data_IF_902989480797
#
_entry.id   IF_902989480797
#
_cell.length_a   1.000
_cell.length_b   1.000
_cell.length_c   1.000
_cell.angle_alpha   90.00
_cell.angle_beta   90.00
_cell.angle_gamma   90.00
#
_symmetry.space_group_name_H-M   'P 1'
#
loop_
_entity.id
_entity.type
_entity.pdbx_description
1 polymer ?
#
# COMPACT_ATOMS: atom_id res chain seq x y z
N UNK A 1 27.76 -15.67 17.26
CA UNK A 1 26.85 -14.44 16.54
C UNK A 1 26.00 -15.42 15.50
N UNK A 2 24.37 -14.84 16.07
CA UNK A 2 23.93 -15.25 14.45
C UNK A 2 24.32 -14.89 13.46
N UNK A 3 24.28 -15.86 12.61
CA UNK A 3 24.46 -15.33 10.84
C UNK A 3 23.04 -15.62 10.08
N UNK A 4 22.72 -14.45 9.84
CA UNK A 4 21.59 -15.01 8.40
C UNK A 4 21.16 -13.87 7.89
N UNK A 5 20.69 -13.84 6.56
CA UNK A 5 20.47 -13.09 5.41
C UNK A 5 19.25 -13.02 5.15
N UNK A 6 18.42 -11.59 5.12
CA UNK A 6 17.21 -11.71 4.04
C UNK A 6 17.48 -11.16 2.73
N UNK A 7 16.56 -12.11 2.10
CA UNK A 7 16.52 -11.57 0.24
C UNK A 7 15.22 -10.55 0.34
N UNK A 8 14.94 -9.74 -0.64
CA UNK A 8 14.15 -9.12 -0.85
C UNK A 8 13.86 -8.95 -2.21
N UNK A 9 13.12 -9.01 -3.28
CA UNK A 9 12.03 -9.07 -4.64
C UNK A 9 10.94 -7.57 -4.17
N UNK A 10 11.19 -6.72 -4.79
CA UNK A 10 9.61 -6.08 -4.90
C UNK A 10 10.19 -5.61 -5.93
N UNK A 11 8.64 -5.30 -6.88
CA UNK A 11 8.24 -4.99 -8.32
C UNK A 11 6.91 -3.65 -8.43
N UNK A 12 6.90 -3.00 -8.41
CA UNK A 12 5.89 -1.97 -9.02
C UNK A 12 5.76 -1.60 -10.00
N UNK A 13 4.56 -1.25 -10.54
CA UNK A 13 3.49 -0.79 -12.03
C UNK A 13 2.99 0.26 -11.46
N UNK A 14 2.86 1.24 -11.64
CA UNK A 14 1.65 2.27 -11.74
C UNK A 14 1.54 2.78 -13.40
N UNK A 15 -0.08 2.45 -13.76
CA UNK A 15 -0.44 2.81 -14.82
C UNK A 15 -1.54 4.10 -14.80
N UNK A 16 -1.38 5.06 -15.43
CA UNK A 16 -2.29 6.17 -15.42
C UNK A 16 -3.85 5.69 -16.30
N UNK A 17 -4.88 6.20 -15.57
CA UNK A 17 -6.34 6.27 -16.05
C UNK A 17 -7.44 7.10 -16.07
N UNK A 18 -8.06 7.09 -17.29
CA UNK A 18 -8.83 8.27 -17.32
C UNK A 18 -9.75 9.13 -16.37
N UNK A 19 -9.78 10.05 -15.82
CA UNK A 19 -10.44 10.65 -14.44
C UNK A 19 -11.83 10.06 -14.72
N UNK A 20 -11.99 9.43 -13.64
CA UNK A 20 -13.60 8.87 -13.36
C UNK A 20 -14.74 10.49 -12.68
N UNK A 21 -14.32 10.92 -12.17
CA UNK A 21 -15.18 11.69 -10.58
C UNK A 21 -14.70 12.91 -10.89
N UNK A 22 -13.80 13.78 -12.08
CA UNK A 22 -13.64 14.87 -12.36
C UNK A 22 -13.11 15.26 -13.49
N UNK A 23 -13.15 16.26 -13.94
CA UNK A 23 -12.29 16.95 -15.31
C UNK A 23 -11.25 16.76 -15.39
N UNK A 24 -10.44 15.88 -16.26
CA UNK A 24 -8.93 15.88 -16.33
C UNK A 24 -8.29 16.92 -16.78
N UNK A 25 -8.52 18.08 -17.13
CA UNK A 25 -7.83 19.37 -17.48
C UNK A 25 -8.42 19.40 -19.16
N UNK A 26 -7.64 20.66 -19.21
CA UNK A 26 -7.59 20.75 -20.43
C UNK A 26 -5.86 20.43 -21.72
N UNK A 27 -5.08 19.88 -20.81
CA UNK A 27 -4.00 19.41 -20.91
C UNK A 27 -2.68 20.48 -21.09
N UNK A 28 -3.53 22.04 -20.74
CA UNK A 28 -2.48 22.91 -20.74
C UNK A 28 -1.59 22.75 -19.00
N UNK A 29 -2.51 22.02 -18.35
CA UNK A 29 -1.54 21.90 -16.82
C UNK A 29 -0.01 21.43 -16.68
N UNK A 30 0.46 21.98 -16.43
CA UNK A 30 2.30 21.03 -15.49
C UNK A 30 1.54 19.73 -15.27
N UNK A 31 0.39 19.88 -13.85
CA UNK A 31 0.56 18.07 -13.33
C UNK A 31 -0.73 18.02 -13.38
N UNK A 32 -1.74 17.57 -14.71
CA UNK A 32 -2.75 17.49 -14.10
C UNK A 32 -3.22 16.62 -13.37
N UNK A 33 -4.71 16.11 -12.40
CA UNK A 33 -5.17 15.26 -11.94
C UNK A 33 -5.28 13.78 -12.64
N UNK A 34 -4.36 13.66 -12.25
CA UNK A 34 -4.69 11.63 -12.88
C UNK A 34 -4.85 10.49 -12.12
N UNK A 35 -6.40 9.84 -12.47
CA UNK A 35 -6.51 8.22 -11.72
C UNK A 35 -5.39 7.48 -11.79
N UNK A 36 -4.76 6.63 -11.17
CA UNK A 36 -4.12 5.65 -11.22
C UNK A 36 -4.35 4.12 -10.66
N UNK A 37 -4.29 3.11 -11.18
CA UNK A 37 -3.59 1.91 -10.66
C UNK A 37 -2.81 1.58 -11.05
N UNK A 38 -2.09 0.78 -9.25
CA UNK A 38 -0.71 0.33 -9.13
C UNK A 38 -0.96 -0.86 -8.80
N UNK A 39 -0.11 -1.90 -9.23
CA UNK A 39 0.29 -2.91 -8.70
C UNK A 39 1.71 -2.95 -8.21
N UNK A 40 1.78 -3.73 -6.38
CA UNK A 40 2.71 -4.38 -5.89
C UNK A 40 2.91 -5.93 -6.24
N UNK A 41 4.29 -6.14 -6.03
CA UNK A 41 4.76 -7.43 -5.41
C UNK A 41 5.72 -7.53 -4.76
N UNK A 42 5.99 -8.19 -3.87
CA UNK A 42 7.05 -8.48 -2.72
C UNK A 42 7.23 -9.81 -2.55
N UNK A 43 8.22 -10.07 -2.97
CA UNK A 43 8.88 -11.63 -2.06
C UNK A 43 10.29 -11.48 -0.95
N UNK A 44 9.95 -12.02 -0.31
CA UNK A 44 11.38 -11.67 1.12
C UNK A 44 11.23 -13.50 1.33
N UNK A 45 12.87 -13.89 1.54
CA UNK A 45 13.09 -15.07 2.30
C UNK A 45 14.22 -15.07 3.12
N UNK A 46 14.16 -15.78 3.92
CA UNK A 46 15.04 -15.34 5.27
C UNK A 46 16.35 -16.97 5.06
N UNK A 47 17.28 -16.58 5.26
CA UNK A 47 18.51 -17.70 5.25
C UNK A 47 19.41 -17.77 5.88
N UNK A 48 19.80 -18.74 7.17
CA UNK A 48 20.85 -19.10 8.04
C UNK A 48 20.12 -18.42 9.60
N UNK A 49 20.14 -18.92 10.31
CA UNK A 49 19.65 -18.46 12.29
C UNK A 49 19.54 -16.95 12.36
N UNK A 50 18.17 -16.83 11.87
CA UNK A 50 17.78 -14.91 12.26
C UNK A 50 17.06 -15.07 13.77
N UNK A 51 17.01 -14.22 14.09
CA UNK A 51 16.39 -13.81 15.27
C UNK A 51 14.52 -14.04 14.82
N UNK A 52 14.00 -14.30 15.61
CA UNK A 52 12.23 -13.97 15.06
C UNK A 52 11.78 -12.75 15.05
N UNK A 53 12.50 -11.92 15.66
CA UNK A 53 12.29 -10.28 15.40
C UNK A 53 12.72 -9.98 14.16
N UNK A 54 13.62 -10.46 13.58
CA UNK A 54 13.94 -9.94 12.30
C UNK A 54 13.61 -10.73 11.30
N UNK A 55 12.82 -11.49 11.10
CA UNK A 55 12.29 -12.09 10.18
C UNK A 55 11.48 -11.36 9.37
N UNK A 56 10.58 -11.69 8.17
CA UNK A 56 9.73 -11.37 7.08
C UNK A 56 8.48 -11.06 7.97
N UNK A 57 7.98 -9.93 7.73
CA UNK A 57 6.79 -9.86 8.26
C UNK A 57 5.20 -9.20 7.18
N UNK A 58 4.12 -9.93 7.37
CA UNK A 58 3.18 -9.79 6.34
C UNK A 58 2.13 -8.96 7.80
N UNK A 59 1.33 -7.98 7.46
CA UNK A 59 0.05 -7.34 7.97
C UNK A 59 0.69 -6.12 8.26
N UNK A 60 0.05 -4.99 8.21
CA UNK A 60 0.14 -3.65 8.67
C UNK A 60 -0.15 -2.85 7.91
N UNK A 61 0.52 -1.48 7.97
CA UNK A 61 0.05 0.00 6.63
C UNK A 61 0.50 -0.11 5.33
N UNK A 62 1.28 -0.72 5.09
CA UNK A 62 1.31 -0.73 3.39
C UNK A 62 0.99 -2.06 2.59
N UNK A 63 1.04 -2.88 3.63
CA UNK A 63 0.19 -4.12 2.63
C UNK A 63 -0.48 -5.38 3.67
N UNK A 64 -1.60 -5.80 3.24
CA UNK A 64 -2.30 -6.82 4.35
C UNK A 64 -3.21 -5.62 5.11
N UNK A 65 -3.29 -4.18 4.69
CA UNK A 65 -3.74 -3.46 5.57
C UNK A 65 -5.10 -3.97 6.31
N UNK A 66 -5.71 -4.67 6.17
CA UNK A 66 -6.62 -5.07 7.00
C UNK A 66 -6.70 -6.09 8.40
N UNK A 67 -5.10 -6.34 8.51
CA UNK A 67 -4.64 -7.00 9.52
C UNK A 67 -3.40 -5.71 9.69
N UNK A 68 -3.53 -6.52 11.91
CA UNK A 68 -2.12 -5.71 12.42
C UNK A 68 -1.42 -5.74 11.91
N UNK A 69 0.19 -5.09 12.42
CA UNK A 69 1.50 -4.80 12.00
C UNK A 69 2.02 -5.93 12.34
N UNK A 70 2.52 -6.64 11.59
CA UNK A 70 3.50 -7.81 11.93
C UNK A 70 2.30 -9.35 12.30
N UNK A 71 1.13 -9.21 11.71
CA UNK A 71 0.33 -10.32 12.17
C UNK A 71 0.77 -11.85 12.11
N UNK A 72 1.55 -11.84 10.88
CA UNK A 72 2.21 -13.26 10.62
C UNK A 72 3.72 -12.78 10.21
N UNK A 73 4.69 -13.99 10.45
CA UNK A 73 6.42 -13.71 10.55
C UNK A 73 6.56 -15.35 10.51
N UNK A 74 7.36 -15.29 9.00
CA UNK A 74 7.85 -16.67 8.99
C UNK A 74 8.97 -15.78 8.38
N UNK A 75 9.87 -17.15 7.78
CA UNK A 75 11.25 -17.16 7.01
C UNK A 75 10.92 -17.12 5.84
N UNK A 76 9.59 -17.18 4.97
CA UNK A 76 9.10 -16.83 3.49
C UNK A 76 7.74 -15.97 3.51
N UNK A 77 8.24 -14.76 2.82
CA UNK A 77 7.19 -13.91 2.53
C UNK A 77 6.71 -13.74 1.15
N UNK A 78 5.45 -13.90 0.55
CA UNK A 78 4.90 -13.21 -0.79
C UNK A 78 3.68 -12.42 -0.42
N UNK A 79 3.63 -11.30 -0.74
CA UNK A 79 2.53 -10.39 -1.27
C UNK A 79 2.21 -9.73 -2.28
N UNK A 80 0.89 -9.52 -2.70
CA UNK A 80 0.54 -8.79 -4.04
C UNK A 80 -0.48 -7.83 -3.52
N UNK A 81 -0.36 -6.98 -4.01
CA UNK A 81 -1.35 -5.87 -4.18
C UNK A 81 -2.01 -4.73 -5.52
N UNK A 82 -3.03 -4.43 -5.57
CA UNK A 82 -3.39 -4.06 -6.83
C UNK A 82 -4.61 -2.41 -5.95
N UNK A 83 -4.26 -1.39 -5.71
CA UNK A 83 -4.76 -0.02 -5.73
C UNK A 83 -5.01 0.67 -6.90
N UNK A 84 -6.90 1.06 -6.89
CA UNK A 84 -7.07 2.51 -7.83
C UNK A 84 -6.77 3.53 -6.57
N UNK A 85 -6.51 4.07 -7.09
CA UNK A 85 -6.37 5.92 -6.59
C UNK A 85 -7.12 7.06 -7.71
N UNK A 86 -7.93 8.00 -6.78
CA UNK A 86 -9.07 8.42 -7.92
C UNK A 86 -9.18 9.56 -7.43
N UNK A 87 -9.56 11.47 -7.80
CA UNK A 87 -9.22 12.41 -7.30
C UNK A 87 -10.51 12.92 -7.18
N UNK A 88 -11.47 13.42 -6.07
CA UNK A 88 -12.60 14.06 -5.90
C UNK A 88 -12.28 15.64 -6.02
N UNK A 89 -11.60 16.08 -5.50
CA UNK A 89 -11.35 17.51 -4.99
C UNK A 89 -9.78 17.60 -6.13
N UNK A 90 -10.19 17.93 -7.37
CA UNK A 90 -8.57 17.75 -7.89
C UNK A 90 -7.81 18.93 -8.26
N UNK A 91 -8.70 20.17 -7.79
CA UNK A 91 -7.92 21.44 -7.93
C UNK A 91 -8.05 21.94 -6.17
N UNK A 92 -7.37 22.28 -5.46
CA UNK A 92 -7.35 22.00 -4.34
C UNK A 92 -7.99 23.56 -4.09
N UNK A 93 -7.90 23.60 -2.33
CA UNK A 93 -8.43 24.92 -1.95
C UNK A 93 -7.47 25.14 -0.59
N UNK A 94 -7.57 27.00 -0.43
CA UNK A 94 -6.89 27.00 0.70
C UNK A 94 -7.24 27.21 2.31
N UNK A 95 -7.18 26.37 2.81
CA UNK A 95 -7.55 25.96 4.13
C UNK A 95 -7.61 27.45 5.31
N UNK A 96 -6.03 27.31 5.41
CA UNK A 96 -5.69 28.95 6.11
C UNK A 96 -4.96 29.58 5.10
N UNK A 97 -4.26 30.42 6.24
CA UNK A 97 -3.19 31.76 5.44
C UNK A 97 -2.03 31.15 4.53
N UNK A 98 -1.54 30.36 5.13
CA UNK A 98 -0.74 29.38 4.61
C UNK A 98 -0.67 28.19 3.73
N UNK A 99 -2.13 27.48 4.10
CA UNK A 99 -1.77 26.22 4.26
C UNK A 99 -3.21 25.48 2.66
N UNK A 100 -2.48 24.69 1.89
CA UNK A 100 -2.96 24.73 0.71
C UNK A 100 -3.15 23.59 0.85
N UNK A 101 -4.62 22.92 0.66
CA UNK A 101 -4.91 21.56 0.60
C UNK A 101 -4.99 21.46 -1.22
N UNK A 102 -4.25 20.23 -1.75
CA UNK A 102 -3.86 20.56 -3.03
C UNK A 102 -4.95 19.60 -3.82
N UNK A 103 -4.87 18.21 -3.10
CA UNK A 103 -6.07 17.58 -3.84
C UNK A 103 -6.50 16.66 -2.52
N UNK A 104 -7.79 16.46 -2.85
CA UNK A 104 -8.20 15.33 -1.85
C UNK A 104 -9.24 14.26 -2.83
N UNK A 105 -9.25 13.85 -2.52
CA UNK A 105 -9.37 11.76 -3.40
C UNK A 105 -9.39 10.56 -2.42
N UNK A 106 -9.28 9.41 -2.96
CA UNK A 106 -9.16 8.05 -2.50
C UNK A 106 -8.72 6.74 -2.90
N UNK A 107 -8.74 6.41 -2.37
CA UNK A 107 -8.08 4.54 -3.02
C UNK A 107 -8.80 3.34 -2.38
N UNK A 108 -9.32 2.65 -3.75
CA UNK A 108 -10.01 1.62 -3.17
C UNK A 108 -8.73 0.06 -3.47
N UNK A 109 -8.55 -0.58 -2.87
CA UNK A 109 -7.49 -1.71 -2.87
C UNK A 109 -7.81 -3.14 -2.44
N UNK A 110 -6.84 -4.33 -3.04
CA UNK A 110 -6.97 -5.97 -2.87
C UNK A 110 -5.53 -5.93 -2.35
N UNK A 111 -5.56 -7.04 -1.46
CA UNK A 111 -4.59 -7.37 -1.49
C UNK A 111 -4.11 -8.68 -1.03
N UNK A 112 -2.61 -9.34 -1.43
CA UNK A 112 -3.21 -11.37 -1.04
C UNK A 112 -2.20 -11.16 -0.57
N UNK A 113 -1.62 -12.16 0.14
CA UNK A 113 -0.21 -12.53 0.51
C UNK A 113 -0.40 -14.35 1.42
N UNK A 114 1.41 -14.55 1.96
CA UNK A 114 1.06 -15.00 2.33
C UNK A 114 2.53 -15.47 2.74
N UNK A 115 2.52 -16.51 4.20
CA UNK A 115 4.10 -16.65 4.68
C UNK A 115 4.45 -18.20 5.06
N UNK A 116 6.00 -18.30 5.00
CA UNK A 116 5.78 -19.82 4.71
C UNK A 116 7.21 -20.15 5.49
N UNK A 117 7.66 -21.49 5.80
CA UNK A 117 9.02 -21.70 6.89
C UNK A 117 10.05 -21.88 5.89
N UNK A 118 9.78 -21.97 4.53
CA UNK A 118 10.32 -22.21 3.52
C UNK A 118 10.21 -21.00 1.89
N UNK A 119 10.95 -21.20 1.15
CA UNK A 119 10.87 -20.88 -0.20
C UNK A 119 9.85 -21.71 -1.00
N UNK A 120 9.68 -23.01 -0.39
CA UNK A 120 9.53 -23.91 -1.38
C UNK A 120 7.58 -24.27 -1.15
N UNK A 121 7.41 -23.84 0.16
CA UNK A 121 6.31 -23.48 0.66
C UNK A 121 5.36 -22.61 1.05
N UNK A 122 5.61 -21.55 -0.13
CA UNK A 122 5.17 -20.34 0.19
C UNK A 122 3.98 -19.93 -0.64
N UNK A 123 3.88 -20.83 -1.47
CA UNK A 123 3.16 -20.44 -2.58
C UNK A 123 1.48 -21.94 -1.71
N UNK A 124 2.45 -22.94 -0.78
CA UNK A 124 1.27 -24.05 -0.83
C UNK A 124 0.56 -23.50 0.51
N UNK A 125 1.45 -22.60 1.32
CA UNK A 125 0.48 -22.23 2.86
C UNK A 125 -0.81 -21.28 2.07
N UNK A 126 -1.57 -21.25 3.02
CA UNK A 126 -2.68 -20.50 2.66
C UNK A 126 -2.57 -19.43 2.35
N UNK A 127 -3.56 -18.40 1.10
CA UNK A 127 -3.64 -17.24 0.96
C UNK A 127 -4.45 -16.19 2.17
N UNK A 128 -3.77 -15.04 2.76
CA UNK A 128 -5.24 -14.57 3.26
C UNK A 128 -4.94 -13.58 2.32
N UNK A 129 -6.19 -12.66 2.46
CA UNK A 129 -7.05 -11.61 1.83
C UNK A 129 -7.03 -10.24 2.59
N UNK A 130 -7.36 -9.02 2.06
CA UNK A 130 -7.06 -8.02 2.42
C UNK A 130 -7.51 -6.64 1.33
N UNK A 131 -8.60 -6.15 1.90
CA UNK A 131 -8.93 -5.02 0.92
C UNK A 131 -9.87 -4.35 1.84
N UNK A 132 -9.96 -2.95 1.01
CA UNK A 132 -10.42 -1.58 1.83
C UNK A 132 -10.61 -0.42 0.91
N UNK A 133 -10.98 0.49 1.59
CA UNK A 133 -11.06 1.98 0.94
C UNK A 133 -10.10 2.63 1.70
N UNK A 134 -9.85 4.14 1.65
CA UNK A 134 -8.91 5.18 2.03
C UNK A 134 -8.73 6.26 1.30
N UNK A 135 -9.00 7.41 2.25
CA UNK A 135 -8.81 8.50 1.99
C UNK A 135 -7.36 9.32 1.69
N UNK A 136 -7.43 9.89 0.91
CA UNK A 136 -5.67 10.63 0.27
C UNK A 136 -6.04 12.20 0.02
N UNK A 137 -5.53 12.78 0.75
CA UNK A 137 -4.75 14.23 1.02
C UNK A 137 -4.11 15.05 0.81
N UNK A 138 -3.40 15.32 -0.69
CA UNK A 138 -2.21 16.24 -1.15
C UNK A 138 -1.84 17.81 -0.23
N UNK A 139 -1.20 18.23 0.66
CA UNK A 139 -0.64 19.19 1.15
C UNK A 139 0.53 19.97 0.44
N UNK A 140 0.29 20.76 0.09
CA UNK A 140 1.58 22.23 -0.14
C UNK A 140 2.38 21.08 -1.26
N UNK A 141 2.09 20.35 -2.15
CA UNK A 141 2.28 19.48 -3.16
C UNK A 141 3.42 18.33 -2.84
N UNK A 142 4.24 18.70 -1.65
CA UNK A 142 4.82 18.01 -0.85
C UNK A 142 4.49 16.96 0.02
N UNK A 143 3.32 16.68 0.35
CA UNK A 143 3.09 15.58 1.57
C UNK A 143 1.26 14.88 1.47
N UNK A 144 1.35 13.53 0.91
CA UNK A 144 0.31 12.97 0.83
C UNK A 144 -0.05 12.19 1.94
N UNK A 145 -1.16 12.47 2.86
CA UNK A 145 -1.62 11.95 3.46
C UNK A 145 -2.62 10.71 3.02
N UNK A 146 -2.51 9.86 3.65
CA UNK A 146 -3.55 8.81 3.70
C UNK A 146 -4.34 8.18 4.90
N UNK A 147 -5.35 7.64 4.77
CA UNK A 147 -6.52 7.09 6.21
C UNK A 147 -6.60 5.49 4.91
N UNK A 148 -6.60 4.51 5.75
CA UNK A 148 -7.47 3.63 4.84
C UNK A 148 -7.88 2.87 6.06
N UNK A 149 -9.12 2.60 5.56
CA UNK A 149 -10.32 1.03 5.91
C UNK A 149 -9.24 -0.19 5.90
N UNK A 150 -9.46 -0.95 5.92
CA UNK A 150 -8.81 -2.65 5.60
C UNK A 150 -9.63 -3.57 6.32
N UNK A 151 -10.33 -4.35 5.52
CA UNK A 151 -11.44 -5.73 5.89
C UNK A 151 -10.38 -7.19 5.70
N UNK A 152 -10.79 -7.86 6.63
CA UNK A 152 -10.08 -8.96 6.09
C UNK A 152 -11.18 -10.27 7.02
N UNK A 153 -10.98 -11.15 7.20
CA UNK A 153 -11.57 -12.57 7.78
C UNK A 153 -11.31 -12.23 9.42
N UNK A 154 -10.72 -11.51 9.86
CA UNK A 154 -10.09 -11.23 11.23
C UNK A 154 -10.95 -9.84 11.82
N UNK A 155 -11.44 -9.06 11.07
CA UNK A 155 -12.38 -7.99 11.33
C UNK A 155 -11.37 -6.96 10.55
N UNK A 156 -11.88 -5.70 11.21
CA UNK A 156 -11.44 -4.49 10.42
C UNK A 156 -9.95 -3.60 10.87
N UNK A 157 -9.37 -3.48 10.24
CA UNK A 157 -8.11 -2.35 10.71
C UNK A 157 -8.00 -1.21 10.04
N UNK A 158 -7.55 0.22 10.68
CA UNK A 158 -7.40 1.13 10.39
C UNK A 158 -5.69 1.63 10.31
N UNK A 159 -5.34 2.05 9.21
CA UNK A 159 -4.11 2.34 8.53
C UNK A 159 -3.87 3.87 8.40
N UNK A 160 -3.10 4.56 8.73
CA UNK A 160 -2.95 5.62 8.67
C UNK A 160 -0.96 6.33 8.42
N UNK A 161 -1.06 6.68 6.97
CA UNK A 161 0.02 7.21 7.05
C UNK A 161 0.60 8.27 6.12
N UNK A 162 2.12 8.52 5.89
CA UNK A 162 2.07 9.81 4.57
C UNK A 162 2.90 9.04 3.21
N UNK A 163 2.72 9.32 2.00
CA UNK A 163 3.48 8.86 1.16
C UNK A 163 1.88 7.82 0.88
N UNK A 164 2.48 7.03 -0.51
CA UNK A 164 1.83 5.75 -1.10
C UNK A 164 2.28 4.64 -0.49
N UNK A 165 0.98 3.83 -0.11
CA UNK A 165 1.18 2.15 0.35
C UNK A 165 2.99 1.15 -0.47
N UNK A 166 2.26 1.95 -1.50
CA UNK A 166 3.97 1.06 -2.55
C UNK A 166 3.90 1.84 -3.21
#
# INVERSE_FOLDING_TARGET
>A
GTVGAIYSFSADQVLPLPALFHDGGDGEEEHPPTDTIGFNFRAQLSSGDLPFFVRPTLGGSRIARGYIAGRWRDDALWAAAAEYRFWVIPRGFTLWRNIRVERIGGALFYEAGGVAEDGFALFDSGVIHSYGFGGRATIERAVLFRLDLGFSDEGMNVAAGFGLSF
#
